data_IF_372382032925
#
_entry.id   IF_372382032925
#
_cell.length_a   1.000
_cell.length_b   1.000
_cell.length_c   1.000
_cell.angle_alpha   90.00
_cell.angle_beta   90.00
_cell.angle_gamma   90.00
#
_symmetry.space_group_name_H-M   'P 1'
#
loop_
_entity.id
_entity.type
_entity.pdbx_description
1 polymer ?
#
# COMPACT_ATOMS: atom_id res chain seq x y z
N UNK A 1 57.02 -9.70 9.48
CA UNK A 1 55.82 -10.02 9.94
C UNK A 1 55.03 -8.29 9.17
N UNK A 2 55.31 -7.52 8.96
CA UNK A 2 54.66 -6.52 8.01
C UNK A 2 54.60 -6.45 6.46
N UNK A 3 55.72 -7.15 6.21
CA UNK A 3 55.76 -7.53 4.88
C UNK A 3 54.92 -8.78 4.03
N UNK A 4 54.31 -9.61 5.35
CA UNK A 4 53.20 -10.75 4.62
C UNK A 4 52.25 -10.56 4.52
N UNK A 5 51.52 -9.55 5.35
CA UNK A 5 50.47 -8.34 5.09
C UNK A 5 50.21 -7.24 4.17
N UNK A 6 50.89 -7.53 3.57
CA UNK A 6 51.31 -6.29 2.02
C UNK A 6 50.53 -6.77 1.01
N UNK A 7 51.28 -7.98 0.89
CA UNK A 7 50.78 -9.24 -0.70
C UNK A 7 49.67 -9.27 -0.79
N UNK A 8 48.75 -9.41 0.30
CA UNK A 8 47.02 -9.96 0.46
C UNK A 8 46.56 -8.61 -0.20
N UNK A 9 47.29 -7.91 0.47
CA UNK A 9 46.18 -6.26 0.39
C UNK A 9 46.26 -5.66 -1.20
N UNK A 10 47.84 -6.23 -1.67
CA UNK A 10 48.00 -5.57 -2.69
C UNK A 10 47.16 -6.14 -3.98
N UNK A 11 46.59 -7.64 -3.96
CA UNK A 11 46.02 -8.36 -4.57
C UNK A 11 44.75 -8.00 -4.56
N UNK A 12 44.00 -7.93 -3.43
CA UNK A 12 42.84 -7.44 -3.22
C UNK A 12 42.49 -6.25 -4.18
N UNK A 13 43.30 -5.44 -4.30
CA UNK A 13 43.88 -4.09 -4.65
C UNK A 13 43.16 -3.80 -6.06
N UNK A 14 44.03 -4.81 -6.26
CA UNK A 14 43.93 -5.36 -8.05
C UNK A 14 42.45 -5.65 -8.39
N UNK A 15 42.59 -6.89 -7.84
CA UNK A 15 41.12 -7.49 -7.73
C UNK A 15 39.98 -6.41 -7.65
N UNK A 16 39.79 -5.39 -7.23
CA UNK A 16 38.79 -4.20 -6.99
C UNK A 16 39.05 -3.28 -8.70
N UNK A 17 40.13 -3.19 -8.88
CA UNK A 17 40.17 -2.05 -10.11
C UNK A 17 39.81 -2.97 -11.30
N UNK A 18 40.09 -4.19 -11.21
CA UNK A 18 39.50 -5.26 -12.50
C UNK A 18 38.32 -5.48 -12.66
N UNK A 19 37.23 -5.72 -11.44
CA UNK A 19 36.19 -5.62 -11.48
C UNK A 19 35.01 -4.58 -12.15
N UNK A 20 35.74 -3.43 -12.01
CA UNK A 20 34.72 -1.96 -12.04
C UNK A 20 35.24 -2.00 -13.71
N UNK A 21 35.66 -3.01 -14.63
CA UNK A 21 35.68 -2.33 -15.92
C UNK A 21 34.44 -3.16 -16.84
N UNK A 22 33.64 -3.59 -16.31
CA UNK A 22 32.24 -3.97 -17.02
C UNK A 22 31.38 -3.07 -17.00
N UNK A 23 31.33 -1.81 -16.94
CA UNK A 23 30.41 -1.02 -17.71
C UNK A 23 30.33 -0.37 -18.74
N UNK A 24 30.04 -0.85 -20.08
CA UNK A 24 30.31 -0.40 -21.40
C UNK A 24 29.36 1.24 -21.39
N UNK A 25 30.06 2.46 -22.06
CA UNK A 25 29.63 3.27 -22.25
C UNK A 25 29.15 3.39 -23.60
N UNK A 26 27.58 3.56 -23.98
CA UNK A 26 27.45 3.36 -25.17
C UNK A 26 26.16 4.66 -24.77
N UNK A 27 25.70 5.64 -25.39
CA UNK A 27 26.15 6.31 -26.48
C UNK A 27 24.84 7.13 -26.78
N UNK A 28 24.76 8.23 -26.88
CA UNK A 28 23.71 9.08 -27.22
C UNK A 28 22.61 8.93 -27.67
N UNK A 29 21.00 9.21 -27.32
CA UNK A 29 20.31 9.47 -28.46
C UNK A 29 19.08 8.79 -29.23
N UNK A 30 17.98 9.36 -29.28
CA UNK A 30 16.78 8.66 -29.81
C UNK A 30 15.98 7.76 -29.14
N UNK A 31 15.03 8.45 -28.70
CA UNK A 31 13.44 8.44 -29.22
C UNK A 31 12.21 8.74 -27.95
N UNK A 32 12.14 9.85 -27.62
CA UNK A 32 10.78 10.13 -27.43
C UNK A 32 9.63 9.31 -28.28
N UNK A 33 8.95 8.35 -27.37
CA UNK A 33 8.16 7.66 -28.34
C UNK A 33 7.52 6.13 -27.87
N UNK A 34 7.23 6.99 -26.17
CA UNK A 34 6.47 5.83 -25.91
C UNK A 34 5.63 6.24 -24.56
N UNK A 35 5.27 7.58 -24.60
CA UNK A 35 4.46 8.19 -22.87
C UNK A 35 3.17 8.82 -23.82
N UNK A 36 2.79 7.99 -24.40
CA UNK A 36 0.77 8.34 -24.48
C UNK A 36 0.72 7.41 -25.17
N UNK A 37 0.31 6.43 -23.41
CA UNK A 37 -1.02 5.66 -23.44
C UNK A 37 -2.66 6.12 -24.22
N UNK A 38 -2.91 5.58 -25.09
CA UNK A 38 -3.87 6.23 -26.33
C UNK A 38 -4.86 6.21 -25.47
N UNK A 39 -5.63 7.54 -25.07
CA UNK A 39 -6.94 7.55 -24.44
C UNK A 39 -8.16 6.87 -24.23
N UNK A 40 -7.95 5.63 -25.41
CA UNK A 40 -8.70 5.06 -25.46
C UNK A 40 -8.83 3.74 -24.22
N UNK A 41 -7.65 3.49 -23.67
CA UNK A 41 -7.41 2.25 -22.51
C UNK A 41 -8.06 2.91 -21.51
N UNK A 42 -7.70 4.31 -21.20
CA UNK A 42 -7.83 4.68 -19.87
C UNK A 42 -9.72 4.74 -19.96
N UNK A 43 -10.96 4.93 -21.01
CA UNK A 43 -12.41 4.54 -20.88
C UNK A 43 -13.02 3.21 -20.35
N UNK A 44 -12.36 2.11 -20.38
CA UNK A 44 -12.57 0.99 -20.48
C UNK A 44 -12.57 0.81 -19.00
N UNK A 45 -11.82 1.19 -17.84
CA UNK A 45 -11.55 1.16 -16.75
C UNK A 45 -12.96 2.32 -15.89
N UNK A 46 -13.37 2.93 -16.62
CA UNK A 46 -14.42 3.38 -16.08
C UNK A 46 -15.93 2.37 -16.12
N UNK A 47 -16.01 1.34 -16.80
CA UNK A 47 -16.88 0.49 -16.72
C UNK A 47 -17.01 -0.44 -15.22
N UNK A 48 -16.83 0.57 -14.21
CA UNK A 48 -16.95 -0.14 -13.03
C UNK A 48 -18.51 0.09 -12.69
N UNK A 49 -19.12 -1.19 -13.10
CA UNK A 49 -20.56 -0.90 -12.75
C UNK A 49 -21.38 -1.25 -11.24
N UNK A 50 -20.70 -0.40 -10.03
CA UNK A 50 -21.16 -0.88 -8.90
C UNK A 50 -21.75 0.53 -8.11
N UNK A 51 -22.19 0.88 -8.48
CA UNK A 51 -23.11 1.88 -7.99
C UNK A 51 -25.01 1.75 -8.32
N UNK A 52 -25.16 1.81 -9.67
CA UNK A 52 -25.98 1.62 -10.60
C UNK A 52 -27.13 0.09 -10.17
N UNK A 53 -26.38 -0.88 -10.07
CA UNK A 53 -26.68 -2.27 -9.84
C UNK A 53 -27.86 -2.51 -8.59
N UNK A 54 -27.46 -1.65 -7.36
CA UNK A 54 -28.65 -1.62 -6.31
C UNK A 54 -29.95 -1.02 -6.35
N UNK A 55 -29.54 0.34 -6.98
CA UNK A 55 -30.71 0.99 -7.63
C UNK A 55 -31.82 0.18 -8.47
N UNK A 56 -30.88 -0.30 -9.61
CA UNK A 56 -32.07 -0.54 -10.31
C UNK A 56 -32.62 -2.18 -9.73
N UNK A 57 -31.95 -2.91 -9.00
CA UNK A 57 -33.08 -3.67 -8.13
C UNK A 57 -34.01 -3.65 -7.92
N UNK A 58 -34.47 -2.25 -7.33
CA UNK A 58 -35.09 -1.37 -6.39
C UNK A 58 -35.15 -2.34 -4.72
N UNK A 59 -34.01 -2.56 -4.41
CA UNK A 59 -33.85 -3.17 -3.31
C UNK A 59 -33.52 -1.85 -2.50
N UNK A 60 -33.88 -0.94 -1.61
CA UNK A 60 -33.76 -0.05 -0.28
C UNK A 60 -32.51 -0.15 -0.20
N UNK A 61 -31.84 0.75 -0.71
CA UNK A 61 -30.02 0.12 0.70
C UNK A 61 -29.89 0.28 2.01
N UNK A 62 -29.25 -0.70 2.18
CA UNK A 62 -30.16 -0.94 3.90
C UNK A 62 -29.77 0.22 4.37
N UNK A 63 -31.28 0.36 5.33
CA UNK A 63 -31.05 1.40 5.91
C UNK A 63 -29.96 1.46 6.82
N UNK A 64 -29.14 2.69 7.17
CA UNK A 64 -27.91 2.44 7.57
C UNK A 64 -28.19 2.69 8.83
N UNK A 65 -27.19 1.64 9.48
CA UNK A 65 -27.66 1.06 10.79
C UNK A 65 -27.32 2.06 12.33
N UNK A 66 -28.49 2.38 12.84
CA UNK A 66 -28.56 3.86 13.80
C UNK A 66 -26.93 3.69 14.38
N UNK A 67 -26.83 2.59 14.94
CA UNK A 67 -25.73 2.08 15.46
C UNK A 67 -24.44 2.42 15.12
N UNK A 68 -24.45 2.64 13.72
CA UNK A 68 -22.76 2.81 13.19
C UNK A 68 -22.10 3.94 13.28
N UNK A 69 -22.62 5.07 13.49
CA UNK A 69 -22.11 6.17 13.60
C UNK A 69 -21.13 5.96 15.49
N UNK A 70 -22.19 5.17 16.27
CA UNK A 70 -21.62 4.97 17.72
C UNK A 70 -20.48 3.62 17.55
N UNK A 71 -20.35 3.14 16.51
CA UNK A 71 -19.39 1.76 15.88
C UNK A 71 -18.17 2.40 15.92
N UNK A 72 -18.25 3.72 14.84
CA UNK A 72 -17.17 4.17 14.80
C UNK A 72 -16.17 4.77 15.29
N UNK A 73 -17.13 5.55 16.77
CA UNK A 73 -16.60 6.09 17.71
C UNK A 73 -15.78 4.81 18.84
N UNK A 74 -16.01 3.84 18.79
CA UNK A 74 -15.35 2.65 19.65
C UNK A 74 -14.21 1.96 18.44
N UNK A 75 -14.57 2.04 17.08
CA UNK A 75 -13.17 1.82 16.13
C UNK A 75 -12.20 2.66 16.49
N UNK A 76 -12.55 3.81 16.64
CA UNK A 76 -11.51 4.84 16.75
C UNK A 76 -10.55 4.67 18.45
N UNK A 77 -10.74 3.87 18.97
CA UNK A 77 -10.81 3.85 20.26
C UNK A 77 -9.83 2.52 20.41
N UNK A 78 -8.52 2.29 20.79
CA UNK A 78 -8.16 0.64 20.67
C UNK A 78 -8.70 -0.33 21.84
N UNK A 79 -8.82 0.40 22.99
CA UNK A 79 -9.15 0.37 23.96
C UNK A 79 -10.67 -0.44 23.68
N UNK A 80 -11.56 0.37 23.17
CA UNK A 80 -12.80 0.15 22.98
C UNK A 80 -13.24 -1.17 22.10
N UNK A 81 -12.43 -1.04 20.77
CA UNK A 81 -12.72 -1.85 19.87
C UNK A 81 -11.88 -3.85 19.98
N UNK A 82 -10.82 -3.35 21.17
CA UNK A 82 -10.44 -4.94 21.15
C UNK A 82 -11.58 -5.32 22.76
N UNK A 83 -12.21 -4.27 23.37
CA UNK A 83 -13.48 -5.09 24.27
C UNK A 83 -14.19 -5.43 23.42
N UNK A 84 -14.68 -4.45 22.09
CA UNK A 84 -15.89 -4.85 21.44
C UNK A 84 -15.71 -6.33 20.98
N UNK A 85 -14.56 -6.90 20.52
CA UNK A 85 -14.25 -8.31 20.41
C UNK A 85 -14.68 -9.16 20.88
N UNK A 86 -14.51 -9.10 22.78
CA UNK A 86 -14.80 -10.09 23.66
C UNK A 86 -15.71 -9.81 24.22
N UNK A 87 -16.73 -8.59 24.33
CA UNK A 87 -17.98 -8.55 25.27
C UNK A 87 -19.41 -7.74 24.02
N UNK A 88 -18.51 -7.32 22.93
CA UNK A 88 -19.98 -7.56 21.49
C UNK A 88 -19.55 -5.41 21.87
N UNK A 89 -19.61 -4.96 20.82
CA UNK A 89 -19.88 -2.86 20.77
C UNK A 89 -20.40 -2.08 21.55
N UNK A 90 -22.26 -2.75 22.03
CA UNK A 90 -22.90 -2.28 22.68
C UNK A 90 -22.77 -2.35 24.03
N UNK A 91 -22.38 -2.78 24.41
CA UNK A 91 -21.25 -3.54 26.07
C UNK A 91 -20.04 -2.20 25.87
N UNK A 92 -19.57 -2.71 25.25
CA UNK A 92 -18.06 -1.64 25.11
C UNK A 92 -18.26 -0.42 24.67
N UNK A 93 -18.76 0.36 24.05
CA UNK A 93 -19.46 1.23 24.04
C UNK A 93 -19.81 2.04 25.37
N UNK A 94 -21.02 1.00 25.90
CA UNK A 94 -21.43 1.79 26.96
C UNK A 94 -20.83 1.96 28.24
N UNK A 95 -19.35 1.13 28.34
CA UNK A 95 -18.31 1.26 29.25
C UNK A 95 -17.63 2.46 29.05
N UNK A 96 -17.54 2.80 28.04
CA UNK A 96 -16.79 3.76 27.97
C UNK A 96 -17.23 5.45 27.42
N UNK A 97 -18.42 5.32 26.64
CA UNK A 97 -19.10 6.41 26.27
C UNK A 97 -20.36 6.69 27.25
N UNK A 98 -21.09 5.59 27.47
CA UNK A 98 -22.14 5.46 28.30
C UNK A 98 -23.39 5.26 27.72
N UNK A 99 -24.57 5.29 27.42
CA UNK A 99 -25.98 4.80 27.68
C UNK A 99 -25.89 4.78 25.67
N UNK A 100 -26.18 3.99 24.83
CA UNK A 100 -25.98 4.04 23.74
C UNK A 100 -27.98 4.46 23.34
#
# INVERSE_FOLDING_TARGET
MRTLTLLPVLALAALCIAGQAGAKPSGAESSKGAAFVSKQEGSEVVKRPRRYLYQWLGVPAPYPDPLEPRREVCELNPDCDELADHIGFQEAYRRFYGPV
#
